data_IF_135514696990
#
_entry.id   IF_135514696990
#
_cell.length_a   1.000
_cell.length_b   1.000
_cell.length_c   1.000
_cell.angle_alpha   90.00
_cell.angle_beta   90.00
_cell.angle_gamma   90.00
#
_symmetry.space_group_name_H-M   'P 1'
#
loop_
_entity.id
_entity.type
_entity.pdbx_description
1 polymer ?
#
# COMPACT_ATOMS: atom_id res chain seq x y z
N UNK A 1 4.98 -18.47 -0.82
CA UNK A 1 4.81 -17.04 0.29
C UNK A 1 3.69 -16.87 0.63
N UNK A 2 3.73 -16.81 2.37
CA UNK A 2 2.44 -16.02 3.09
C UNK A 2 2.68 -14.17 2.56
N UNK A 3 1.63 -13.52 2.17
CA UNK A 3 1.99 -12.48 2.58
C UNK A 3 1.77 -11.63 3.63
N UNK A 4 2.53 -10.63 3.78
CA UNK A 4 2.60 -10.20 5.66
C UNK A 4 1.77 -9.57 6.41
N UNK A 5 0.63 -9.20 5.19
CA UNK A 5 -0.38 -8.13 5.40
C UNK A 5 -1.74 -9.55 5.46
N UNK A 6 -2.87 -9.31 6.71
CA UNK A 6 -4.18 -10.14 6.62
C UNK A 6 -4.97 -9.30 6.87
N UNK A 7 -6.01 -9.20 6.18
CA UNK A 7 -7.47 -8.20 7.07
C UNK A 7 -7.98 -9.04 7.88
N UNK A 8 -8.34 -8.87 8.75
CA UNK A 8 -9.64 -9.27 9.75
C UNK A 8 -10.35 -8.50 9.51
N UNK A 9 -11.38 -8.78 10.29
CA UNK A 9 -12.33 -8.55 10.71
C UNK A 9 -12.74 -6.81 11.27
N UNK A 10 -11.72 -6.66 12.30
CA UNK A 10 -11.63 -5.66 13.39
C UNK A 10 -10.48 -4.91 12.91
N UNK A 11 -9.54 -5.32 11.77
CA UNK A 11 -8.59 -4.54 12.08
C UNK A 11 -7.24 -5.38 10.74
N UNK A 12 -6.46 -5.24 10.41
CA UNK A 12 -5.03 -5.52 9.70
C UNK A 12 -4.11 -6.37 10.69
N UNK A 13 -3.45 -7.45 10.60
CA UNK A 13 -2.49 -8.15 11.09
C UNK A 13 -1.51 -8.37 9.96
N UNK A 14 -0.75 -7.46 10.80
CA UNK A 14 0.83 -7.58 10.13
C UNK A 14 1.87 -8.20 10.54
N UNK A 15 2.59 -8.91 10.30
CA UNK A 15 3.86 -9.78 9.70
C UNK A 15 5.39 -8.97 9.72
N UNK A 16 5.77 -8.14 10.40
CA UNK A 16 6.94 -7.43 10.44
C UNK A 16 8.46 -8.59 10.14
N UNK A 17 7.98 -10.06 10.66
CA UNK A 17 9.03 -10.56 10.27
C UNK A 17 9.01 -11.41 8.83
N UNK A 18 7.97 -11.43 8.12
CA UNK A 18 8.04 -11.59 6.81
C UNK A 18 7.99 -10.36 5.79
N UNK A 19 8.48 -9.68 6.53
CA UNK A 19 8.43 -8.25 5.74
C UNK A 19 10.29 -8.07 4.85
N UNK A 20 10.13 -7.87 3.90
CA UNK A 20 11.26 -6.82 3.70
C UNK A 20 11.95 -5.63 3.73
N UNK A 21 13.14 -5.15 3.80
CA UNK A 21 13.32 -3.62 4.47
C UNK A 21 13.06 -2.90 2.43
N UNK A 22 12.77 -1.91 2.56
CA UNK A 22 12.82 -1.01 1.35
C UNK A 22 11.38 -1.86 0.49
N UNK A 23 10.64 -2.27 0.99
CA UNK A 23 9.93 -2.99 0.23
C UNK A 23 8.15 -2.53 0.14
N UNK A 24 7.48 -1.89 -0.53
CA UNK A 24 6.40 -1.97 -0.63
C UNK A 24 4.90 -2.58 -0.17
N UNK A 25 4.26 -3.11 0.96
CA UNK A 25 2.84 -3.87 1.23
C UNK A 25 1.90 -3.02 1.02
N UNK A 26 0.83 -3.25 0.56
CA UNK A 26 -0.19 -3.09 0.41
C UNK A 26 -1.74 -3.69 0.55
N UNK A 27 -2.89 -3.14 1.25
CA UNK A 27 -4.12 -3.83 1.33
C UNK A 27 -5.38 -3.09 1.67
N UNK A 28 -6.26 -3.59 1.42
CA UNK A 28 -7.34 -2.65 1.34
C UNK A 28 -8.45 -2.82 2.65
N UNK A 29 -8.69 -2.05 3.39
CA UNK A 29 -9.49 -1.97 4.69
C UNK A 29 -10.27 -0.87 5.09
N UNK A 30 -11.12 -1.41 5.04
CA UNK A 30 -12.56 0.08 5.39
C UNK A 30 -12.59 0.65 3.91
N UNK A 31 -12.44 0.44 2.77
CA UNK A 31 -12.54 1.24 1.74
C UNK A 31 -11.22 2.29 1.40
N UNK A 32 -10.24 1.74 2.38
CA UNK A 32 -8.62 2.69 1.82
C UNK A 32 -8.25 1.62 1.53
N UNK A 33 -6.77 2.26 1.02
CA UNK A 33 -5.58 1.66 1.31
C UNK A 33 -4.70 1.65 2.08
N UNK A 34 -4.16 0.58 2.76
CA UNK A 34 -3.03 0.65 3.84
C UNK A 34 -1.80 0.56 3.31
N UNK A 35 -1.01 1.28 3.49
CA UNK A 35 0.64 0.71 2.75
C UNK A 35 1.22 0.72 3.83
N UNK A 36 1.95 -0.31 3.65
CA UNK A 36 3.24 -1.07 5.05
C UNK A 36 4.33 -0.85 4.36
N UNK A 37 5.45 0.38 4.81
CA UNK A 37 6.89 -0.29 4.33
C UNK A 37 7.60 -0.05 5.67
N UNK A 38 8.90 -0.52 5.29
CA UNK A 38 10.04 -1.05 6.25
C UNK A 38 10.91 -0.43 5.62
N UNK A 39 11.26 0.12 6.44
CA UNK A 39 12.93 0.74 6.20
C UNK A 39 13.47 0.37 7.23
N UNK A 40 15.38 1.15 6.43
CA UNK A 40 16.61 -0.13 6.85
C UNK A 40 16.40 0.39 8.21
N UNK A 41 16.16 1.36 9.23
CA UNK A 41 15.69 1.22 11.03
C UNK A 41 15.19 -0.14 11.41
N UNK A 42 14.71 -0.94 10.39
CA UNK A 42 13.42 -1.82 10.87
C UNK A 42 12.35 -1.24 11.28
N UNK A 43 12.11 -0.02 10.81
CA UNK A 43 10.66 1.07 11.45
C UNK A 43 9.54 0.83 10.54
N UNK A 44 8.34 0.26 11.10
CA UNK A 44 7.79 0.01 10.07
C UNK A 44 6.40 1.49 10.01
N UNK A 45 6.95 2.33 9.02
CA UNK A 45 5.76 3.10 8.35
C UNK A 45 4.27 2.26 7.96
N UNK A 46 3.22 3.15 8.14
CA UNK A 46 2.44 2.79 7.79
C UNK A 46 1.52 4.17 6.66
N UNK A 47 0.79 4.18 5.81
CA UNK A 47 0.35 5.49 5.27
C UNK A 47 -1.13 5.08 4.81
N UNK A 48 -2.10 5.71 5.08
CA UNK A 48 -3.73 5.25 4.24
C UNK A 48 -3.77 6.41 3.08
N UNK A 49 -4.60 5.88 2.52
CA UNK A 49 -5.27 6.61 1.21
C UNK A 49 -6.12 5.86 1.06
N UNK A 50 -7.04 7.52 0.75
CA UNK A 50 -8.44 7.64 0.81
C UNK A 50 -8.82 8.16 -0.47
N UNK A 51 -8.34 8.36 -1.22
CA UNK A 51 -8.25 8.85 -2.93
C UNK A 51 -8.98 7.28 -3.79
N UNK A 52 -10.54 7.46 -4.12
CA UNK A 52 -11.62 7.23 -4.15
C UNK A 52 -11.00 6.57 -5.30
N UNK A 53 -10.22 7.18 -6.80
CA UNK A 53 -9.43 6.93 -8.06
C UNK A 53 -8.50 5.60 -8.14
N UNK A 54 -7.85 6.11 -6.65
CA UNK A 54 -6.53 5.30 -6.18
C UNK A 54 -7.38 3.63 -5.85
N UNK A 55 -8.45 3.68 -4.88
CA UNK A 55 -8.84 2.39 -4.37
C UNK A 55 -9.43 1.95 -5.40
N UNK A 56 -10.37 2.72 -6.45
CA UNK A 56 -10.82 2.03 -7.20
C UNK A 56 -9.83 1.17 -8.21
N UNK A 57 -8.98 1.85 -8.55
CA UNK A 57 -7.71 0.96 -9.54
C UNK A 57 -7.13 -0.19 -8.71
N UNK A 58 -7.05 0.02 -7.34
CA UNK A 58 -5.84 -1.28 -6.89
C UNK A 58 -7.11 -2.15 -6.47
N UNK A 59 -8.49 -2.41 -6.54
CA UNK A 59 -9.31 -2.76 -6.37
C UNK A 59 -9.55 -3.69 -7.63
N UNK A 60 -10.10 -3.26 -8.95
CA UNK A 60 -9.80 -3.73 -10.23
C UNK A 60 -8.87 -4.33 -10.31
N UNK A 61 -7.63 -3.91 -10.10
CA UNK A 61 -6.26 -4.83 -10.32
C UNK A 61 -5.83 -5.74 -9.10
N UNK A 62 -6.15 -7.10 -9.59
CA UNK A 62 -6.35 -8.12 -9.07
C UNK A 62 -5.13 -8.22 -8.18
N UNK A 63 -4.03 -7.78 -8.98
CA UNK A 63 -2.44 -7.97 -8.88
C UNK A 63 -1.57 -6.41 -8.96
N UNK A 64 -1.47 -5.60 -9.75
CA UNK A 64 -1.20 -4.50 -10.25
C UNK A 64 -0.21 -3.53 -9.19
N UNK A 65 1.12 -3.84 -9.58
CA UNK A 65 1.79 -3.11 -8.29
C UNK A 65 1.49 -1.74 -8.21
N UNK A 66 0.73 -1.61 -6.82
CA UNK A 66 0.59 0.14 -6.35
C UNK A 66 1.34 1.35 -6.59
N UNK A 67 2.46 0.29 -6.50
CA UNK A 67 3.90 1.88 -7.22
C UNK A 67 3.46 1.87 -8.27
N UNK A 68 3.07 1.53 -9.42
CA UNK A 68 2.86 2.20 -10.89
C UNK A 68 1.71 2.73 -10.69
N UNK A 69 0.51 2.27 -10.09
CA UNK A 69 -1.32 2.87 -10.41
C UNK A 69 -0.33 4.25 -9.44
N UNK A 70 0.06 4.83 -8.17
CA UNK A 70 0.75 5.72 -7.58
C UNK A 70 1.63 6.95 -8.64
N UNK A 71 2.88 6.15 -9.61
CA UNK A 71 3.18 6.88 -9.88
C UNK A 71 2.50 7.38 -11.21
N UNK A 72 1.28 6.89 -11.62
CA UNK A 72 0.43 7.04 -13.08
C UNK A 72 -0.21 8.38 -12.71
N UNK A 73 -0.79 8.17 -11.18
CA UNK A 73 -1.47 9.46 -10.79
C UNK A 73 -0.67 10.43 -10.18
N UNK A 74 0.55 10.30 -9.87
CA UNK A 74 1.51 11.55 -9.71
C UNK A 74 1.90 12.27 -10.94
N UNK A 75 1.66 11.33 -12.02
CA UNK A 75 2.46 11.72 -13.26
C UNK A 75 1.41 12.32 -14.11
N UNK A 76 -0.21 12.55 -14.11
CA UNK A 76 -1.27 12.57 -14.03
C UNK A 76 -1.43 14.03 -13.40
N UNK A 77 -1.29 14.08 -12.21
CA UNK A 77 -1.59 15.18 -11.15
C UNK A 77 -0.31 16.43 -11.33
N UNK A 78 0.25 16.13 -12.35
CA UNK A 78 1.30 16.56 -12.01
C UNK A 78 2.17 17.04 -10.91
N UNK A 79 1.79 16.27 -9.83
CA UNK A 79 2.77 16.32 -8.59
C UNK A 79 4.33 17.12 -8.51
N UNK A 80 4.82 15.76 -9.90
CA UNK A 80 6.55 16.22 -9.75
C UNK A 80 7.04 17.75 -9.85
N UNK A 81 6.07 18.49 -9.50
CA UNK A 81 6.59 20.02 -9.70
C UNK A 81 6.60 20.80 -8.51
N UNK A 82 7.77 20.26 -6.86
CA UNK A 82 8.08 20.96 -6.49
C UNK A 82 9.86 21.12 -6.41
#
# INVERSE_FOLDING_TARGET
MSYPLSVEKDGIKIKPEQMQPETIYHCIFQNKIIIIYKDHGEVLNCYEIEEEEIVSKVKASNKENIEKILEEYIEKENLNRQ
#
